data_IF_953526207533
#
_entry.id   IF_953526207533
#
_cell.length_a   1.000
_cell.length_b   1.000
_cell.length_c   1.000
_cell.angle_alpha   90.00
_cell.angle_beta   90.00
_cell.angle_gamma   90.00
#
_symmetry.space_group_name_H-M   'P 1'
#
loop_
_entity.id
_entity.type
_entity.pdbx_description
1 polymer ?
#
# COMPACT_ATOMS: atom_id res chain seq x y z
N UNK A 1 17.20 25.76 -11.51
CA UNK A 1 16.47 24.57 -10.93
C UNK A 1 17.20 24.13 -9.83
N UNK A 2 17.70 23.53 -8.54
CA UNK A 2 17.92 22.61 -7.84
C UNK A 2 17.91 21.12 -8.27
N UNK A 3 19.23 20.12 -8.41
CA UNK A 3 18.99 19.30 -8.66
C UNK A 3 18.45 18.06 -7.24
N UNK A 4 18.01 17.08 -7.58
CA UNK A 4 17.22 16.61 -6.35
C UNK A 4 18.53 16.08 -5.05
N UNK A 5 19.86 15.51 -5.73
CA UNK A 5 20.49 15.46 -4.68
C UNK A 5 20.99 16.72 -3.55
N UNK A 6 20.75 17.74 -3.93
CA UNK A 6 20.82 18.90 -3.27
C UNK A 6 19.52 19.27 -2.48
N UNK A 7 18.91 18.39 -2.16
CA UNK A 7 17.95 18.71 -1.80
C UNK A 7 17.83 17.32 0.08
N UNK A 8 17.57 18.25 1.11
CA UNK A 8 17.40 17.34 2.25
C UNK A 8 16.21 16.39 2.20
N UNK A 9 16.63 14.91 3.08
CA UNK A 9 15.69 14.14 2.64
C UNK A 9 14.09 14.24 3.39
N UNK A 10 13.96 15.39 3.99
CA UNK A 10 12.82 15.22 4.67
C UNK A 10 11.56 16.40 3.14
N UNK A 11 12.60 17.07 2.60
CA UNK A 11 11.90 17.75 1.24
C UNK A 11 11.62 16.73 0.63
N UNK A 12 12.62 16.19 0.14
CA UNK A 12 12.48 14.84 -0.92
C UNK A 12 10.84 14.06 -0.17
N UNK A 13 11.14 13.47 0.72
CA UNK A 13 10.12 12.67 0.89
C UNK A 13 8.52 13.20 1.11
N UNK A 14 8.66 15.19 1.72
CA UNK A 14 7.47 15.93 1.32
C UNK A 14 6.91 15.87 -0.42
N UNK A 15 8.40 16.06 -1.44
CA UNK A 15 7.62 15.91 -2.80
C UNK A 15 7.13 14.29 -3.26
N UNK A 16 7.54 13.14 -2.53
CA UNK A 16 6.89 11.78 -2.70
C UNK A 16 5.47 12.09 -2.59
N UNK A 17 5.40 12.06 -1.08
CA UNK A 17 4.32 12.26 -0.59
C UNK A 17 3.60 13.39 -1.46
N UNK A 18 3.74 14.18 -1.93
CA UNK A 18 2.78 15.24 -2.74
C UNK A 18 2.41 14.73 -4.38
N UNK A 19 3.37 13.92 -4.73
CA UNK A 19 3.31 12.80 -6.08
C UNK A 19 2.24 12.03 -5.95
N UNK A 20 2.66 10.75 -4.80
CA UNK A 20 1.44 10.02 -4.38
C UNK A 20 0.12 10.42 -4.24
N UNK A 21 -0.15 11.87 -3.95
CA UNK A 21 -0.96 12.34 -3.36
C UNK A 21 -2.07 12.86 -5.11
N UNK A 22 -1.26 13.60 -5.87
CA UNK A 22 -1.99 13.69 -7.16
C UNK A 22 -1.97 12.54 -7.72
N UNK A 23 -1.04 11.16 -7.51
CA UNK A 23 -1.71 9.74 -8.48
C UNK A 23 -2.63 9.47 -8.06
N UNK A 24 -3.07 9.70 -6.75
CA UNK A 24 -4.19 9.01 -5.78
C UNK A 24 -5.45 10.06 -5.84
N UNK A 25 -5.30 11.07 -6.17
CA UNK A 25 -5.98 12.20 -7.19
C UNK A 25 -6.59 11.95 -8.39
N UNK A 26 -5.59 11.30 -9.41
CA UNK A 26 -6.24 11.09 -10.67
C UNK A 26 -6.54 10.04 -10.86
N UNK A 27 -6.43 8.95 -9.72
CA UNK A 27 -7.32 7.86 -9.92
C UNK A 27 -8.93 7.90 -9.65
N UNK A 28 -9.10 9.00 -8.46
CA UNK A 28 -10.07 9.52 -7.99
C UNK A 28 -11.31 9.89 -9.13
N UNK A 29 -10.46 11.11 -10.34
CA UNK A 29 -11.13 12.24 -10.61
C UNK A 29 -11.01 12.12 -11.59
N UNK A 30 -9.85 11.13 -12.61
CA UNK A 30 -9.74 10.68 -13.63
C UNK A 30 -9.60 9.33 -14.56
N UNK A 31 -9.17 8.95 -13.80
CA UNK A 31 -9.10 7.52 -14.49
C UNK A 31 -10.97 6.95 -13.88
N UNK A 32 -11.28 6.03 -15.00
CA UNK A 32 -12.68 5.96 -15.15
C UNK A 32 -12.43 4.20 -13.94
N UNK A 33 -13.67 4.31 -13.30
CA UNK A 33 -13.39 3.59 -12.32
C UNK A 33 -13.99 2.14 -12.72
N UNK A 34 -14.46 1.79 -13.63
CA UNK A 34 -14.34 0.90 -15.04
C UNK A 34 -13.21 0.51 -15.16
N UNK A 35 -12.04 1.00 -15.22
CA UNK A 35 -10.66 0.48 -15.15
C UNK A 35 -9.86 -0.05 -14.55
N UNK A 36 -10.38 0.41 -13.20
CA UNK A 36 -10.23 -0.78 -11.44
C UNK A 36 -10.35 -2.25 -11.70
N UNK A 37 -9.45 -3.23 -11.79
CA UNK A 37 -9.47 -4.60 -11.96
C UNK A 37 -11.19 -5.04 -11.13
N UNK A 38 -10.86 -4.68 -9.75
CA UNK A 38 -11.95 -5.45 -8.83
C UNK A 38 -13.38 -4.42 -9.35
N UNK A 39 -13.46 -3.32 -9.19
CA UNK A 39 -14.91 -2.55 -9.72
C UNK A 39 -15.13 -3.10 -11.09
N UNK A 40 -14.50 -3.34 -12.23
CA UNK A 40 -15.10 -3.72 -13.50
C UNK A 40 -15.73 -5.23 -13.39
N UNK A 41 -15.22 -5.96 -12.31
CA UNK A 41 -15.56 -7.64 -12.09
C UNK A 41 -17.29 -7.53 -11.08
N UNK A 42 -16.76 -6.91 -9.73
CA UNK A 42 -18.05 -6.75 -9.07
C UNK A 42 -18.86 -5.89 -9.49
N UNK A 43 -18.92 -4.70 -10.05
CA UNK A 43 -20.46 -4.25 -10.57
C UNK A 43 -20.11 -3.67 -12.21
N UNK A 44 -19.63 -4.50 -13.00
CA UNK A 44 -19.76 -4.24 -14.27
C UNK A 44 -18.75 -3.01 -15.29
N UNK A 45 -19.29 -2.90 -16.78
CA UNK A 45 -18.24 -2.00 -17.56
C UNK A 45 -18.79 -0.71 -17.19
N UNK A 46 -20.11 -0.02 -16.82
CA UNK A 46 -20.60 0.81 -16.61
C UNK A 46 -20.47 1.26 -15.13
N UNK A 47 -19.65 1.15 -14.18
CA UNK A 47 -19.83 1.48 -12.94
C UNK A 47 -18.93 2.76 -12.80
N UNK A 48 -19.38 4.02 -12.09
CA UNK A 48 -18.75 4.82 -12.20
C UNK A 48 -18.47 5.61 -10.62
N UNK A 49 -17.59 6.39 -10.40
CA UNK A 49 -17.12 6.64 -9.63
C UNK A 49 -18.52 7.89 -8.92
N UNK A 50 -18.26 7.07 -7.43
CA UNK A 50 -19.54 8.21 -6.08
C UNK A 50 -20.88 6.87 -6.91
N UNK A 51 -21.01 6.19 -7.45
CA UNK A 51 -21.99 5.41 -7.87
C UNK A 51 -22.11 4.52 -6.01
N UNK A 52 -23.70 4.18 -6.25
CA UNK A 52 -24.20 4.16 -4.30
C UNK A 52 -23.49 2.73 -4.40
N UNK A 53 -22.50 2.27 -3.21
CA UNK A 53 -22.02 1.08 -2.76
C UNK A 53 -20.26 1.14 -3.51
N UNK A 54 -19.77 2.07 -4.64
CA UNK A 54 -18.60 2.10 -4.83
C UNK A 54 -17.83 2.77 -3.50
N UNK A 55 -17.07 2.00 -3.49
CA UNK A 55 -15.86 2.82 -3.18
C UNK A 55 -14.78 3.84 -3.38
N UNK A 56 -15.17 5.10 -2.46
CA UNK A 56 -13.81 6.03 -2.70
C UNK A 56 -12.64 5.55 -2.87
N UNK A 57 -11.89 5.60 -3.84
CA UNK A 57 -10.59 4.80 -4.32
C UNK A 57 -9.54 5.86 -3.41
N UNK A 58 -9.89 7.31 -3.00
CA UNK A 58 -8.69 7.46 -2.58
C UNK A 58 -8.59 7.58 -1.66
N UNK A 59 -9.82 6.85 -0.91
CA UNK A 59 -9.56 6.89 0.81
C UNK A 59 -9.12 4.73 1.28
N UNK A 60 -9.20 3.88 -0.63
CA UNK A 60 -8.55 2.55 -0.07
C UNK A 60 -7.16 2.74 -0.23
N UNK A 61 -6.60 1.93 0.69
CA UNK A 61 -5.48 1.99 0.93
C UNK A 61 -4.33 1.10 -0.25
N UNK A 62 -4.96 0.60 -0.70
CA UNK A 62 -4.38 -0.52 -2.30
C UNK A 62 -4.36 0.74 -2.97
N UNK A 63 -4.86 2.03 -2.58
CA UNK A 63 -4.49 3.28 -3.86
C UNK A 63 -3.15 3.92 -3.49
N UNK A 64 -3.41 3.92 -1.92
CA UNK A 64 -1.80 4.86 -1.62
C UNK A 64 -0.55 3.81 -1.47
N UNK A 65 -0.60 2.61 -1.35
CA UNK A 65 0.00 1.75 -1.58
C UNK A 65 0.66 1.53 -3.06
N UNK A 66 0.15 1.94 -4.07
CA UNK A 66 0.51 2.32 -5.72
C UNK A 66 0.62 3.67 -5.63
N UNK A 67 -0.11 3.99 -5.02
CA UNK A 67 0.71 5.70 -5.64
C UNK A 67 2.37 6.10 -4.84
N UNK A 68 2.53 5.50 -3.60
CA UNK A 68 3.63 5.58 -3.25
C UNK A 68 4.58 4.41 -3.51
N UNK A 69 4.51 3.55 -4.17
CA UNK A 69 5.03 2.73 -5.47
C UNK A 69 5.76 3.40 -6.58
N UNK A 70 5.03 4.12 -7.38
CA UNK A 70 5.15 5.21 -8.37
C UNK A 70 6.28 6.54 -7.77
N UNK A 71 5.72 7.17 -6.69
CA UNK A 71 6.65 8.64 -5.90
C UNK A 71 8.00 7.67 -5.44
N UNK A 72 7.90 6.10 -5.36
CA UNK A 72 8.98 5.95 -4.76
C UNK A 72 10.15 5.78 -5.68
N UNK A 73 10.36 5.87 -7.03
CA UNK A 73 11.02 5.66 -8.58
C UNK A 73 11.96 7.08 -7.83
N UNK A 74 11.34 8.70 -7.41
CA UNK A 74 11.99 9.23 -7.26
C UNK A 74 13.23 9.38 -6.89
N UNK A 75 12.93 8.70 -5.42
CA UNK A 75 14.25 8.66 -3.88
C UNK A 75 14.45 7.19 -3.67
N UNK A 76 15.01 6.37 -4.27
CA UNK A 76 14.45 4.98 -4.02
C UNK A 76 15.25 4.63 -2.41
N UNK A 77 16.16 5.26 -1.95
CA UNK A 77 16.68 5.35 -0.80
C UNK A 77 15.96 5.63 0.62
N UNK A 78 14.70 5.97 0.02
CA UNK A 78 13.98 7.17 1.60
C UNK A 78 13.43 5.98 2.39
N UNK A 79 14.69 6.00 3.39
CA UNK A 79 13.82 4.94 4.79
C UNK A 79 12.47 5.15 5.06
N UNK A 80 11.74 6.08 5.07
CA UNK A 80 9.90 6.38 5.30
C UNK A 80 9.19 5.75 4.45
N UNK A 81 9.42 5.71 3.20
CA UNK A 81 8.75 5.14 1.93
C UNK A 81 8.75 3.57 1.39
N UNK A 82 10.39 3.44 1.99
CA UNK A 82 10.64 1.96 2.18
C UNK A 82 10.23 1.21 3.28
N UNK A 83 9.96 1.73 4.17
CA UNK A 83 9.43 0.90 5.59
C UNK A 83 8.12 1.11 5.10
N UNK A 84 7.40 2.11 5.05
CA UNK A 84 6.13 1.87 4.89
C UNK A 84 5.56 1.32 3.82
N UNK A 85 6.21 0.76 2.28
CA UNK A 85 5.71 -0.31 1.63
C UNK A 85 6.16 -1.56 1.71
N UNK A 86 6.97 -1.90 2.38
CA UNK A 86 7.75 -3.52 2.66
C UNK A 86 6.95 -2.96 4.12
N UNK A 87 6.44 -3.23 4.46
CA UNK A 87 5.68 -3.38 5.83
C UNK A 87 4.11 -3.41 5.27
N UNK A 88 3.36 -3.27 3.78
CA UNK A 88 2.39 -3.38 3.65
C UNK A 88 2.15 -4.37 2.74
N UNK A 89 3.46 -5.35 2.63
CA UNK A 89 3.65 -6.40 1.91
C UNK A 89 2.56 -7.36 2.23
N UNK A 90 2.46 -7.69 3.62
CA UNK A 90 1.26 -8.32 4.14
C UNK A 90 0.37 -8.25 3.61
N UNK A 91 -0.45 -7.25 4.11
CA UNK A 91 -1.68 -6.43 3.26
C UNK A 91 -1.70 -6.98 1.45
N UNK A 92 -0.71 -6.60 0.96
CA UNK A 92 -0.67 -6.84 -0.52
C UNK A 92 -0.77 -8.50 -0.71
N UNK A 93 0.13 -9.41 0.33
CA UNK A 93 -0.38 -10.28 -0.22
C UNK A 93 -1.80 -11.06 0.06
N UNK A 94 -2.60 -10.82 1.35
CA UNK A 94 -3.45 -11.45 1.58
C UNK A 94 -4.81 -11.03 0.32
N UNK A 95 -4.44 -9.62 -0.03
CA UNK A 95 -5.63 -9.24 -1.33
C UNK A 95 -5.40 -9.91 -2.13
N UNK A 96 -3.76 -9.79 -2.85
CA UNK A 96 -3.66 -10.69 -4.49
C UNK A 96 -3.76 -12.22 -4.56
N UNK A 97 -3.78 -13.26 -2.87
CA UNK A 97 -4.12 -14.05 -2.74
C UNK A 97 -5.72 -14.28 -2.67
N UNK A 98 -6.24 -13.74 -2.20
CA UNK A 98 -7.96 -13.18 -2.13
C UNK A 98 -8.55 -13.18 -3.67
N UNK A 99 -7.54 -12.12 -4.38
CA UNK A 99 -8.17 -11.89 -5.76
C UNK A 99 -7.96 -12.79 -6.91
N UNK A 100 -6.52 -13.55 -7.15
CA UNK A 100 -6.56 -14.71 -7.50
C UNK A 100 -7.29 -15.39 -7.61
N UNK A 101 -7.54 -16.02 -6.29
CA UNK A 101 -7.96 -17.37 -5.70
C UNK A 101 -9.58 -17.30 -5.67
N UNK A 102 -10.17 -16.41 -5.35
CA UNK A 102 -11.76 -16.21 -4.98
C UNK A 102 -11.80 -15.26 -6.35
N UNK A 103 -11.58 -14.42 -7.31
CA UNK A 103 -12.06 -13.87 -8.10
C UNK A 103 -11.94 -14.27 -9.07
N UNK A 104 -10.53 -14.87 -9.82
CA UNK A 104 -9.74 -15.33 -10.94
C UNK A 104 -8.96 -13.75 -11.20
N UNK A 105 -9.02 -12.83 -10.81
CA UNK A 105 -8.60 -11.60 -11.45
C UNK A 105 -6.74 -11.32 -11.19
N UNK A 106 -6.33 -12.08 -12.37
CA UNK A 106 -4.84 -11.64 -12.43
C UNK A 106 -4.02 -10.99 -13.08
N UNK A 107 -5.18 -9.72 -13.83
CA UNK A 107 -5.04 -8.45 -14.54
C UNK A 107 -4.58 -7.33 -13.57
N UNK A 108 -4.58 -7.66 -11.89
CA UNK A 108 -4.86 -6.35 -11.15
C UNK A 108 -3.64 -5.86 -10.85
N UNK A 109 -2.72 -4.86 -11.63
CA UNK A 109 -1.84 -4.02 -11.77
C UNK A 109 -2.06 -3.19 -10.76
N UNK A 110 -3.03 -3.20 -10.02
CA UNK A 110 -3.23 -1.58 -9.03
C UNK A 110 -2.17 -2.85 -7.77
N UNK A 111 -2.33 -4.09 -7.24
CA UNK A 111 -1.36 -4.64 -6.68
C UNK A 111 -0.42 -5.51 -6.87
N UNK A 112 0.03 -5.99 -8.45
CA UNK A 112 0.77 -5.75 -8.61
C UNK A 112 2.09 -5.32 -9.09
N UNK A 113 2.05 -4.02 -8.89
CA UNK A 113 3.16 -3.04 -8.68
C UNK A 113 3.63 -2.64 -7.44
N UNK A 114 3.00 -2.38 -6.71
CA UNK A 114 3.17 -1.77 -5.38
C UNK A 114 3.59 -3.22 -4.70
N UNK A 115 3.78 -4.21 -4.96
CA UNK A 115 3.69 -5.53 -4.69
C UNK A 115 5.03 -5.63 -4.95
N UNK A 116 5.42 -5.78 -6.02
CA UNK A 116 6.81 -5.95 -6.73
C UNK A 116 8.04 -4.72 -6.41
N UNK A 117 7.26 -3.57 -6.24
CA UNK A 117 8.63 -2.45 -5.72
C UNK A 117 8.91 -2.83 -4.16
N UNK A 118 7.79 -3.48 -3.05
CA UNK A 118 8.44 -3.67 -1.84
C UNK A 118 9.34 -4.79 -1.82
N UNK A 119 9.15 -6.29 -2.77
CA UNK A 119 10.12 -7.05 -2.78
C UNK A 119 10.95 -6.51 -3.30
N UNK A 120 11.18 -5.84 -4.15
CA UNK A 120 12.55 -5.25 -4.85
C UNK A 120 13.27 -4.58 -3.62
N UNK A 121 12.70 -3.80 -2.59
CA UNK A 121 12.80 -3.06 -1.80
C UNK A 121 13.31 -4.17 -0.44
N UNK A 122 12.74 -5.02 0.01
CA UNK A 122 13.05 -6.22 1.01
C UNK A 122 14.52 -6.87 0.53
N UNK A 123 14.50 -7.30 -1.02
CA UNK A 123 15.63 -7.88 -1.77
C UNK A 123 16.96 -6.74 -1.38
N UNK A 124 16.93 -5.81 -2.19
CA UNK A 124 18.19 -5.04 -2.83
C UNK A 124 18.02 -4.01 -1.93
N UNK A 125 17.08 -3.63 -1.14
CA UNK A 125 17.31 -2.17 -0.47
C UNK A 125 17.21 -2.56 1.09
N UNK A 126 17.78 -3.44 2.39
CA UNK A 126 17.30 -4.09 3.03
C UNK A 126 17.70 -3.14 4.01
N UNK A 127 18.87 -2.45 3.91
CA UNK A 127 19.66 -1.63 4.66
C UNK A 127 18.77 -0.21 5.26
N UNK A 128 18.26 0.51 4.67
CA UNK A 128 16.81 1.03 4.91
C UNK A 128 15.92 0.72 5.71
N UNK A 129 15.87 0.05 5.76
CA UNK A 129 14.26 -0.99 6.31
C UNK A 129 15.09 -0.85 7.97
N UNK A 130 13.77 -0.66 8.59
CA UNK A 130 13.90 -0.27 10.62
C UNK A 130 13.01 -1.38 11.11
N UNK A 131 13.29 -2.44 11.82
CA UNK A 131 12.33 -3.16 12.51
C UNK A 131 11.31 -2.43 13.22
N UNK A 132 11.90 -1.45 13.74
CA UNK A 132 10.83 -0.48 14.61
C UNK A 132 10.02 0.47 13.79
N UNK A 133 9.96 0.59 13.03
CA UNK A 133 8.61 1.21 11.75
C UNK A 133 7.50 0.60 12.18
N UNK A 134 7.80 -1.06 11.95
CA UNK A 134 6.05 -1.65 12.03
C UNK A 134 5.32 -1.10 13.01
N UNK A 135 5.52 -0.86 14.69
CA UNK A 135 4.89 0.06 15.33
C UNK A 135 4.17 0.93 14.77
N UNK A 136 5.06 1.90 13.96
CA UNK A 136 4.22 2.70 13.28
C UNK A 136 3.18 2.52 12.04
N UNK A 137 3.39 1.38 11.26
CA UNK A 137 2.74 0.82 10.56
C UNK A 137 1.57 0.75 10.63
N UNK A 138 1.53 -0.13 12.05
CA UNK A 138 0.34 -1.22 12.15
C UNK A 138 -0.47 -0.48 13.31
N UNK A 139 -0.11 1.07 13.55
CA UNK A 139 -0.82 2.35 14.47
C UNK A 139 -1.55 2.84 12.97
N UNK A 140 -0.82 3.53 12.02
CA UNK A 140 -1.42 4.29 10.94
C UNK A 140 -2.11 3.05 10.29
N UNK A 141 -1.94 1.97 9.97
CA UNK A 141 -2.94 0.93 9.32
C UNK A 141 -4.27 0.77 10.04
N UNK A 142 -4.32 0.63 10.92
CA UNK A 142 -5.44 0.51 12.41
C UNK A 142 -5.94 1.59 12.15
N UNK A 143 -5.57 2.34 12.55
CA UNK A 143 -6.77 3.99 12.45
C UNK A 143 -7.20 4.05 11.02
N UNK A 144 -6.41 4.61 10.15
CA UNK A 144 -6.86 4.67 8.54
C UNK A 144 -8.31 3.53 8.00
N UNK A 145 -7.60 2.23 8.41
CA UNK A 145 -8.97 1.51 8.13
C UNK A 145 -10.07 1.19 8.47
N UNK A 146 -9.96 1.53 10.25
CA UNK A 146 -11.26 1.70 10.99
C UNK A 146 -12.11 3.10 10.55
N UNK A 147 -11.18 4.00 9.88
CA UNK A 147 -11.89 5.31 9.93
C UNK A 147 -12.80 5.28 8.59
N UNK A 148 -12.04 4.65 7.62
CA UNK A 148 -12.81 3.96 6.35
C UNK A 148 -13.69 3.68 6.58
N UNK A 149 -13.60 2.41 6.97
CA UNK A 149 -14.93 1.23 7.33
C UNK A 149 -16.29 2.24 8.24
N UNK A 150 -15.98 2.87 9.06
CA UNK A 150 -16.91 3.15 9.89
C UNK A 150 -17.94 4.54 9.27
N UNK A 151 -16.73 5.40 8.59
CA UNK A 151 -17.20 6.35 7.80
C UNK A 151 -17.70 6.25 6.48
N UNK A 152 -17.77 4.90 6.13
CA UNK A 152 -18.36 4.38 4.92
C UNK A 152 -17.69 5.22 3.52
N UNK A 153 -16.37 5.13 3.38
CA UNK A 153 -15.74 5.77 3.14
C UNK A 153 -15.44 4.68 1.85
N UNK A 154 -14.80 3.46 2.34
CA UNK A 154 -14.47 2.48 1.75
C UNK A 154 -14.50 0.96 2.44
N UNK A 155 -14.69 -0.44 1.99
CA UNK A 155 -14.54 -1.88 2.50
C UNK A 155 -15.65 -1.71 3.76
N UNK A 156 -17.03 -0.90 3.47
CA UNK A 156 -17.85 -0.85 4.21
C UNK A 156 -19.05 -1.65 3.67
N UNK A 157 -19.15 -2.81 2.71
CA UNK A 157 -19.48 -3.56 2.34
C UNK A 157 -19.20 -5.53 2.68
N UNK A 158 -17.84 -5.28 3.63
CA UNK A 158 -17.16 -6.43 3.94
C UNK A 158 -18.37 -6.24 5.57
N UNK A 159 -18.47 -7.71 5.83
CA UNK A 159 -18.37 -8.02 7.24
C UNK A 159 -17.30 -7.74 8.35
N UNK A 160 -17.78 -6.64 9.28
CA UNK A 160 -17.11 -6.54 10.40
C UNK A 160 -16.38 -7.29 10.83
N UNK A 161 -16.71 -8.46 10.63
CA UNK A 161 -15.34 -9.65 11.52
C UNK A 161 -14.56 -10.11 10.55
N UNK A 162 -14.85 -10.40 9.22
CA UNK A 162 -13.70 -10.72 8.56
C UNK A 162 -13.10 -9.72 8.22
N UNK A 163 -13.59 -8.25 8.32
CA UNK A 163 -12.69 -7.11 8.33
C UNK A 163 -11.42 -6.85 9.64
N UNK A 164 -11.94 -7.42 10.68
CA UNK A 164 -11.21 -7.29 11.97
C UNK A 164 -10.38 -8.46 11.93
N UNK A 165 -10.67 -9.72 11.37
CA UNK A 165 -9.80 -11.09 11.11
C UNK A 165 -8.29 -10.36 10.40
N UNK A 166 -9.18 -9.67 9.28
CA UNK A 166 -7.87 -9.46 7.93
C UNK A 166 -7.01 -8.69 8.78
N UNK A 167 -7.74 -7.44 9.91
CA UNK A 167 -6.13 -6.55 10.41
C UNK A 167 -5.75 -7.06 11.46
N UNK A 168 -5.86 -7.87 12.25
CA UNK A 168 -5.34 -8.60 13.13
C UNK A 168 -4.64 -9.24 12.53
N UNK A 169 -4.34 -10.05 11.29
CA UNK A 169 -3.48 -11.02 10.49
C UNK A 169 -2.20 -9.98 9.76
N UNK A 170 -2.86 -8.87 9.49
CA UNK A 170 -2.20 -8.04 8.52
C UNK A 170 -1.19 -7.32 9.55
N UNK A 171 -1.36 -7.11 11.33
CA UNK A 171 -0.59 -6.50 12.15
C UNK A 171 0.17 -7.46 12.35
N UNK A 172 -0.27 -8.94 12.80
CA UNK A 172 0.97 -10.05 13.44
C UNK A 172 1.79 -10.17 12.70
N UNK A 173 1.40 -10.80 11.35
CA UNK A 173 2.19 -11.46 9.86
C UNK A 173 3.43 -9.88 10.22
N UNK A 174 2.85 -8.41 10.32
CA UNK A 174 3.75 -7.63 10.18
C UNK A 174 5.02 -7.27 11.04
N UNK A 175 4.69 -8.29 12.52
CA UNK A 175 5.64 -7.96 13.25
C UNK A 175 6.52 -9.16 12.94
N UNK A 176 5.90 -10.36 12.15
CA UNK A 176 7.13 -11.70 12.09
C UNK A 176 7.98 -11.03 10.71
N UNK A 177 7.00 -10.20 10.15
CA UNK A 177 8.16 -10.21 8.57
C UNK A 177 9.52 -8.87 9.16
N UNK A 178 8.92 -8.00 10.65
CA UNK A 178 9.49 -6.76 11.11
C UNK A 178 10.98 -8.04 11.53
N UNK A 179 10.45 -9.18 12.37
CA UNK A 179 11.67 -9.86 13.16
C UNK A 179 12.85 -10.51 12.18
N UNK A 180 12.14 -10.83 10.69
CA UNK A 180 13.08 -11.52 9.30
C UNK A 180 13.55 -10.66 9.46
N UNK A 181 13.16 -9.05 9.44
CA UNK A 181 14.05 -8.17 8.34
C UNK A 181 15.33 -8.18 9.83
N UNK A 182 14.76 -7.71 10.83
CA UNK A 182 16.18 -7.85 12.09
C UNK A 182 17.29 -9.14 11.97
N UNK A 183 16.69 -10.01 11.69
CA UNK A 183 17.19 -11.13 11.86
C UNK A 183 18.04 -11.23 10.47
N UNK A 184 17.47 -10.90 9.31
CA UNK A 184 18.50 -10.87 7.70
C UNK A 184 20.02 -9.42 8.48
N UNK A 185 19.62 -8.57 8.55
CA UNK A 185 20.34 -7.65 8.65
C UNK A 185 21.42 -7.83 9.65
N UNK A 186 21.05 -8.61 10.85
CA UNK A 186 22.19 -9.39 11.98
C UNK A 186 23.34 -10.48 11.29
N UNK A 187 23.01 -10.44 10.14
CA UNK A 187 23.32 -11.93 9.49
C UNK A 187 24.50 -11.27 8.41
N UNK A 188 24.02 -10.38 7.89
CA UNK A 188 24.65 -9.50 6.69
C UNK A 188 25.93 -9.12 7.67
N UNK A 189 25.83 -8.45 8.80
CA UNK A 189 27.20 -7.94 9.85
C UNK A 189 27.68 -8.37 10.42
N UNK A 190 28.00 -10.13 10.26
CA UNK A 190 28.20 -10.93 10.87
C UNK A 190 29.45 -11.58 10.09
N UNK A 191 29.19 -11.28 8.48
CA UNK A 191 30.32 -11.59 7.38
C UNK A 191 30.83 -10.30 7.10
#
# INVERSE_FOLDING_TARGET
MKKLSEYNLKTITIMQLLIACAVSLLFQFVIPMAWQPLYFFGSGPNVRHFDEGANIVIFTVSQWYFSLAIAWFIKRDNPYINNFLVYSLIGLIITIFTEIVSYGLFYDYYHIIPFGVSIYIFWKKRDTLYPKYVIHNSIFITIWLLLVYFLRLAYFQAPIIDYLVRLVLIVILGYVLAYIIKYLKKRDNKE
#
